data_IF_810624916873
#
_entry.id   IF_810624916873
#
_cell.length_a   1.000
_cell.length_b   1.000
_cell.length_c   1.000
_cell.angle_alpha   90.00
_cell.angle_beta   90.00
_cell.angle_gamma   90.00
#
_symmetry.space_group_name_H-M   'P 1'
#
loop_
_entity.id
_entity.type
_entity.pdbx_description
1 polymer ?
#
# COMPACT_ATOMS: atom_id res chain seq x y z
N UNK A 1 23.85 -0.87 -4.97
CA UNK A 1 21.86 -0.96 -5.22
C UNK A 1 21.53 -0.05 -4.22
N UNK A 2 20.36 0.69 -3.97
CA UNK A 2 20.21 1.68 -2.76
C UNK A 2 18.80 1.34 -2.78
N UNK A 3 18.38 1.27 -1.30
CA UNK A 3 16.53 0.94 -1.04
C UNK A 3 16.59 2.28 -0.76
N UNK A 4 15.41 3.06 -0.85
CA UNK A 4 14.89 4.04 -0.55
C UNK A 4 13.78 3.59 0.31
N UNK A 5 13.51 3.60 1.28
CA UNK A 5 12.30 2.77 2.87
C UNK A 5 11.45 4.30 3.07
N UNK A 6 10.54 3.97 3.23
CA UNK A 6 9.32 4.99 3.74
C UNK A 6 7.91 4.53 4.66
N UNK A 7 7.66 4.87 5.36
CA UNK A 7 6.84 3.97 6.22
C UNK A 7 5.82 5.49 6.49
N UNK A 8 4.66 5.45 6.54
CA UNK A 8 3.59 6.52 7.09
C UNK A 8 2.45 5.64 7.74
N UNK A 9 1.58 6.48 8.67
CA UNK A 9 0.81 5.80 9.80
C UNK A 9 -0.59 6.80 9.66
N UNK A 10 -1.47 6.24 9.84
CA UNK A 10 -2.76 6.92 10.14
C UNK A 10 -3.69 6.38 10.92
N UNK A 11 -4.33 7.28 11.90
CA UNK A 11 -5.12 6.29 12.83
C UNK A 11 -6.92 6.18 12.14
N UNK A 12 -7.29 5.01 12.19
CA UNK A 12 -8.18 4.58 11.15
C UNK A 12 -9.47 5.32 11.88
N UNK A 13 -10.01 5.52 13.20
CA UNK A 13 -10.68 5.82 13.62
C UNK A 13 -10.54 7.41 14.38
N UNK A 14 -11.66 7.93 13.72
CA UNK A 14 -11.23 9.46 14.85
C UNK A 14 -12.83 9.43 15.48
N UNK A 15 -13.18 10.25 16.68
CA UNK A 15 -14.36 10.18 17.30
C UNK A 15 -15.44 11.14 16.30
N UNK A 16 -14.86 11.84 14.97
CA UNK A 16 -16.03 12.46 13.85
C UNK A 16 -16.26 10.99 12.93
N UNK A 17 -15.21 9.92 13.06
CA UNK A 17 -15.62 8.81 11.82
C UNK A 17 -16.78 8.47 12.11
N UNK A 18 -17.40 8.43 10.54
CA UNK A 18 -18.82 8.02 10.80
C UNK A 18 -18.97 7.58 8.63
N UNK A 19 -19.16 5.85 8.99
CA UNK A 19 -18.99 4.74 9.72
C UNK A 19 -17.52 4.58 10.30
N UNK A 20 -17.14 3.86 11.51
CA UNK A 20 -16.13 3.51 12.14
C UNK A 20 -15.87 2.34 11.08
N UNK A 21 -14.48 2.36 11.10
CA UNK A 21 -14.04 0.96 10.48
C UNK A 21 -13.82 -0.32 11.39
N UNK A 22 -13.85 -1.43 11.54
CA UNK A 22 -13.55 -1.98 12.58
C UNK A 22 -12.13 -3.17 11.95
N UNK A 23 -11.64 -4.09 12.69
CA UNK A 23 -10.44 -4.49 12.07
C UNK A 23 -10.42 -5.20 11.01
N UNK A 24 -11.97 -6.01 10.61
CA UNK A 24 -12.65 -7.12 9.53
C UNK A 24 -13.10 -6.30 8.71
N UNK A 25 -13.45 -4.96 8.76
CA UNK A 25 -13.70 -3.56 7.57
C UNK A 25 -12.73 -3.08 6.82
N UNK A 26 -11.76 -3.02 7.72
CA UNK A 26 -10.49 -2.62 7.35
C UNK A 26 -9.18 -3.79 6.48
N UNK A 27 -9.57 -5.02 7.12
CA UNK A 27 -8.72 -6.24 6.14
C UNK A 27 -9.44 -6.60 5.20
N UNK A 28 -10.90 -6.81 4.85
CA UNK A 28 -11.93 -6.72 4.03
C UNK A 28 -11.77 -5.36 2.79
N UNK A 29 -11.30 -4.11 2.89
CA UNK A 29 -10.89 -3.23 2.35
C UNK A 29 -9.82 -3.22 1.73
N UNK A 30 -8.61 -4.10 2.29
CA UNK A 30 -7.17 -4.48 1.85
C UNK A 30 -7.00 -5.38 1.11
N UNK A 31 -7.58 -6.51 1.08
CA UNK A 31 -7.66 -7.40 0.30
C UNK A 31 -8.73 -7.30 -0.97
N UNK A 32 -9.36 -6.06 -0.86
CA UNK A 32 -10.43 -5.50 -1.85
C UNK A 32 -9.29 -4.67 -2.68
N UNK A 33 -8.71 -3.96 -2.15
CA UNK A 33 -7.51 -3.46 -2.87
C UNK A 33 -6.15 -4.23 -3.80
N UNK A 34 -6.03 -5.66 -2.81
CA UNK A 34 -5.34 -6.35 -3.43
C UNK A 34 -6.02 -6.58 -5.07
N UNK A 35 -6.78 -6.68 -5.33
CA UNK A 35 -8.02 -7.21 -6.30
C UNK A 35 -8.24 -6.48 -7.08
N UNK A 36 -8.58 -4.73 -6.63
CA UNK A 36 -9.01 -3.82 -7.19
C UNK A 36 -8.50 -2.77 -7.10
N UNK A 37 -6.51 -2.62 -7.11
CA UNK A 37 -6.04 -1.54 -7.10
C UNK A 37 -6.18 -0.04 -7.67
N UNK A 38 -6.71 -0.23 -8.62
CA UNK A 38 -7.01 1.48 -9.54
C UNK A 38 -7.85 2.52 -8.56
N UNK A 39 -8.67 1.44 -7.89
CA UNK A 39 -9.28 2.51 -6.95
C UNK A 39 -8.95 2.84 -5.83
N UNK A 40 -7.28 2.87 -5.14
CA UNK A 40 -6.68 2.91 -4.21
C UNK A 40 -5.45 3.90 -4.75
N UNK A 41 -5.21 3.32 -5.99
CA UNK A 41 -3.66 3.98 -6.07
C UNK A 41 -3.60 4.05 -7.53
N UNK A 42 -3.87 5.82 -7.62
CA UNK A 42 -3.61 6.63 -8.45
C UNK A 42 -2.92 6.43 -9.98
N UNK A 43 -1.85 6.21 -9.83
CA UNK A 43 -0.61 5.73 -10.59
C UNK A 43 -0.35 4.48 -11.57
N UNK A 44 -1.77 3.71 -10.78
CA UNK A 44 -1.79 2.10 -11.70
C UNK A 44 -3.19 2.58 -13.00
N UNK A 45 -2.80 1.92 -13.92
CA UNK A 45 -3.68 1.86 -14.89
C UNK A 45 -4.55 0.84 -15.06
N UNK A 46 -4.02 -0.47 -15.01
CA UNK A 46 -4.71 -1.23 -15.40
C UNK A 46 -4.30 -2.57 -14.38
N UNK A 47 -4.74 -3.52 -13.53
CA UNK A 47 -4.63 -4.65 -13.13
C UNK A 47 -5.88 -5.66 -13.25
N UNK A 48 -5.10 -7.17 -13.36
CA UNK A 48 -5.62 -8.00 -13.32
C UNK A 48 -4.70 -9.41 -12.53
N UNK A 49 -5.91 -10.51 -12.11
CA UNK A 49 -5.14 -11.31 -11.20
C UNK A 49 -5.05 -12.86 -12.20
N UNK A 50 -3.99 -12.50 -11.90
CA UNK A 50 -3.32 -14.50 -12.82
C UNK A 50 -3.47 -15.50 -12.32
N UNK A 51 -3.15 -15.33 -10.98
CA UNK A 51 -3.17 -16.19 -9.92
C UNK A 51 -3.59 -16.18 -8.62
N UNK A 52 -4.80 -17.59 -7.99
CA UNK A 52 -5.04 -17.17 -6.51
C UNK A 52 -4.30 -18.13 -6.04
N UNK A 53 -3.92 -18.08 -4.56
CA UNK A 53 -3.39 -19.03 -3.78
C UNK A 53 -3.78 -19.22 -2.85
N UNK A 54 -3.89 -20.20 -1.80
CA UNK A 54 -4.24 -20.36 -0.38
C UNK A 54 -4.23 -19.29 0.06
N UNK A 55 -3.46 -18.72 0.37
CA UNK A 55 -3.16 -17.44 1.37
C UNK A 55 -2.64 -16.14 0.23
N UNK A 56 -3.10 -15.99 -0.87
CA UNK A 56 -3.08 -14.87 -1.20
C UNK A 56 -3.20 -14.48 -3.00
N UNK A 57 -2.68 -13.86 -3.55
CA UNK A 57 -2.77 -14.09 -4.91
C UNK A 57 -2.02 -13.13 -5.54
N UNK A 58 -1.47 -13.60 -6.94
CA UNK A 58 -0.26 -13.53 -8.52
C UNK A 58 -1.37 -12.31 -9.27
N UNK A 59 -1.05 -11.13 -9.45
CA UNK A 59 -1.88 -10.09 -10.50
C UNK A 59 -0.57 -9.44 -11.33
N UNK A 60 -1.17 -8.96 -12.60
CA UNK A 60 -0.30 -8.23 -13.32
C UNK A 60 -0.99 -7.39 -13.05
N UNK A 61 -0.10 -5.86 -12.91
CA UNK A 61 -0.16 -4.56 -13.09
C UNK A 61 0.57 -3.41 -13.84
N UNK A 62 -0.16 -2.49 -14.49
CA UNK A 62 0.78 -1.96 -15.69
C UNK A 62 0.72 -0.35 -14.42
N UNK A 63 1.40 0.56 -14.87
CA UNK A 63 1.62 1.79 -14.36
C UNK A 63 1.19 2.83 -15.60
N UNK A 64 0.40 3.74 -15.01
CA UNK A 64 0.62 5.22 -15.81
C UNK A 64 1.92 6.04 -16.19
N UNK A 65 1.91 6.12 -17.38
CA UNK A 65 3.20 6.67 -17.83
C UNK A 65 3.51 8.36 -17.06
N UNK A 66 4.78 8.30 -16.72
CA UNK A 66 5.29 9.86 -15.83
C UNK A 66 4.80 9.40 -13.95
N UNK A 67 4.96 7.83 -13.92
CA UNK A 67 4.23 7.95 -12.82
C UNK A 67 5.49 6.85 -11.90
N UNK A 68 5.77 6.25 -12.57
CA UNK A 68 6.74 4.88 -12.24
C UNK A 68 8.45 4.50 -13.10
N UNK A 69 8.81 5.28 -13.66
CA UNK A 69 10.08 5.72 -14.52
C UNK A 69 10.06 4.11 -15.22
N UNK A 70 11.51 3.45 -14.83
CA UNK A 70 11.35 2.63 -15.88
C UNK A 70 10.14 1.57 -16.19
N UNK A 71 9.32 1.35 -14.71
CA UNK A 71 8.31 0.47 -15.01
C UNK A 71 7.01 1.22 -15.66
N UNK A 72 6.75 2.14 -16.58
CA UNK A 72 5.98 2.88 -16.90
C UNK A 72 5.74 1.96 -18.32
N UNK A 73 4.39 1.64 -18.40
CA UNK A 73 3.98 0.99 -19.39
C UNK A 73 4.33 -0.67 -19.95
N UNK A 74 4.91 -1.18 -18.53
CA UNK A 74 5.13 -2.55 -18.25
C UNK A 74 4.30 -2.91 -17.36
N UNK A 75 3.68 -4.05 -17.91
CA UNK A 75 3.25 -5.32 -17.31
C UNK A 75 3.98 -5.71 -16.19
N UNK A 76 3.69 -5.69 -14.97
CA UNK A 76 4.84 -6.01 -13.77
C UNK A 76 4.21 -7.48 -12.71
N UNK A 77 4.93 -7.97 -12.59
CA UNK A 77 3.95 -9.50 -11.94
C UNK A 77 4.29 -9.21 -10.04
N UNK A 78 3.16 -9.07 -9.75
CA UNK A 78 3.10 -8.72 -8.36
C UNK A 78 2.28 -9.80 -7.32
N UNK A 79 3.59 -10.46 -6.60
CA UNK A 79 2.36 -11.74 -5.71
C UNK A 79 2.22 -10.76 -4.31
N UNK A 80 1.06 -10.90 -4.05
CA UNK A 80 0.12 -10.59 -2.48
C UNK A 80 -0.28 -11.49 -1.89
N UNK A 81 0.80 -11.52 -0.79
CA UNK A 81 0.09 -12.28 0.60
C UNK A 81 -0.65 -11.74 1.61
N UNK A 82 -1.61 -12.76 1.83
CA UNK A 82 -2.42 -12.58 2.97
C UNK A 82 -2.33 -13.13 4.22
N UNK A 83 -2.38 -12.15 5.34
CA UNK A 83 -2.63 -12.80 6.78
C UNK A 83 -3.31 -12.08 7.60
N UNK A 84 -4.55 -12.59 7.54
CA UNK A 84 -5.89 -12.02 8.24
C UNK A 84 -5.67 -12.20 9.71
N UNK A 85 -5.99 -11.10 10.28
CA UNK A 85 -6.76 -10.21 9.48
C UNK A 85 -5.63 -9.02 10.04
N UNK A 86 -4.43 -9.01 9.98
CA UNK A 86 -3.82 -7.61 10.46
C UNK A 86 -2.80 -6.93 9.07
N UNK A 87 -2.57 -7.73 8.43
CA UNK A 87 -1.54 -7.63 7.22
C UNK A 87 -1.86 -8.71 5.75
N UNK A 88 -1.54 -6.91 4.82
CA UNK A 88 -1.40 -7.78 3.55
C UNK A 88 0.17 -7.47 2.87
N UNK A 89 0.79 -8.04 2.54
CA UNK A 89 2.07 -7.91 1.68
C UNK A 89 2.12 -8.23 0.27
N UNK A 90 2.73 -7.14 -0.39
CA UNK A 90 3.04 -7.04 -1.88
C UNK A 90 4.54 -6.83 -2.44
N UNK A 91 4.98 -7.92 -3.14
CA UNK A 91 6.24 -7.84 -3.44
C UNK A 91 5.97 -8.27 -5.13
N UNK A 92 6.81 -7.32 -6.11
CA UNK A 92 7.17 -7.37 -7.13
C UNK A 92 8.62 -8.16 -7.53
N UNK A 93 8.79 -9.29 -7.86
CA UNK A 93 9.97 -10.17 -8.09
C UNK A 93 11.04 -9.19 -8.63
N UNK A 94 10.55 -9.48 -10.05
CA UNK A 94 11.50 -8.62 -10.90
C UNK A 94 12.18 -7.37 -10.53
N UNK A 95 11.75 -6.53 -9.85
CA UNK A 95 12.18 -5.51 -9.60
C UNK A 95 13.03 -5.38 -7.38
N UNK A 96 12.39 -6.56 -6.72
CA UNK A 96 12.40 -6.80 -5.57
C UNK A 96 11.96 -5.32 -4.55
N UNK A 97 11.03 -5.04 -5.35
CA UNK A 97 9.52 -3.95 -4.70
C UNK A 97 9.04 -4.56 -3.34
N UNK A 98 8.71 -4.24 -1.93
CA UNK A 98 7.92 -4.49 -1.38
C UNK A 98 7.20 -3.82 -0.63
N UNK A 99 6.28 -3.90 -0.49
CA UNK A 99 5.21 -2.95 0.28
C UNK A 99 4.06 -3.37 1.32
N UNK A 100 4.24 -3.15 2.83
CA UNK A 100 3.50 -4.06 3.86
C UNK A 100 2.73 -2.83 4.38
N UNK A 101 0.86 -3.60 4.48
CA UNK A 101 0.02 -3.40 4.18
C UNK A 101 -0.77 -3.58 6.00
N UNK A 102 -0.16 -2.80 6.70
CA UNK A 102 -0.50 -3.29 8.51
C UNK A 102 -1.35 -2.84 9.14
N UNK A 103 -2.21 -3.56 10.21
CA UNK A 103 -3.19 -3.04 11.03
C UNK A 103 -3.10 -3.45 12.27
N UNK A 104 -2.56 -2.49 12.88
CA UNK A 104 -2.54 -2.56 14.40
C UNK A 104 -3.59 -1.82 15.47
N UNK A 105 -3.95 -2.52 16.42
CA UNK A 105 -4.32 -1.79 17.84
C UNK A 105 -3.56 -0.54 18.48
N UNK A 106 -3.54 0.04 19.36
CA UNK A 106 -2.70 0.93 20.33
C UNK A 106 -2.38 0.04 20.98
N UNK A 107 -0.90 0.02 21.73
CA UNK A 107 -0.56 -0.45 22.74
C UNK A 107 -0.79 -0.87 23.87
N UNK A 108 -1.64 0.30 24.59
CA UNK A 108 -2.42 0.37 25.92
C UNK A 108 -3.55 -0.71 25.72
N UNK A 109 -4.52 -0.66 24.53
CA UNK A 109 -5.97 -1.56 24.42
C UNK A 109 -6.01 -2.13 23.05
N UNK A 110 -5.84 -3.59 23.01
CA UNK A 110 -6.26 -3.58 22.01
C UNK A 110 -6.99 -4.24 21.73
N UNK A 111 -8.34 -4.26 22.61
CA UNK A 111 -9.37 -4.97 22.62
C UNK A 111 -10.11 -3.61 22.04
N UNK A 112 -9.82 -1.91 22.15
CA UNK A 112 -10.38 -1.14 21.54
C UNK A 112 -9.91 -0.65 19.82
N UNK A 113 -11.20 -1.35 19.37
CA UNK A 113 -10.88 -0.87 17.60
C UNK A 113 -11.19 0.45 17.55
N UNK A 114 -12.16 1.07 18.40
CA UNK A 114 -11.78 2.61 17.91
C UNK A 114 -10.34 3.43 17.60
N UNK A 115 -9.23 2.13 18.05
CA UNK A 115 -7.86 2.61 18.02
C UNK A 115 -7.03 1.99 17.39
N UNK A 116 -7.37 1.81 16.15
CA UNK A 116 -6.93 1.05 14.94
C UNK A 116 -6.38 2.51 14.08
N UNK A 117 -4.99 1.52 13.47
CA UNK A 117 -3.58 2.77 13.09
C UNK A 117 -3.56 1.18 11.84
N UNK A 118 -3.04 2.31 10.77
CA UNK A 118 -2.99 1.49 9.59
C UNK A 118 -1.46 1.95 9.13
N UNK A 119 -0.75 1.51 8.76
CA UNK A 119 0.50 1.29 8.56
C UNK A 119 1.09 0.96 7.21
N UNK A 120 1.23 2.03 6.25
CA UNK A 120 1.86 1.01 4.92
C UNK A 120 3.35 1.50 4.85
N UNK A 121 4.26 0.54 4.78
CA UNK A 121 5.95 0.43 4.72
C UNK A 121 5.55 0.38 3.21
N UNK A 122 6.84 0.86 2.56
CA UNK A 122 7.57 0.94 1.07
C UNK A 122 8.78 0.27 1.06
N UNK A 123 9.40 -0.95 0.26
CA UNK A 123 10.65 -0.84 -0.06
C UNK A 123 10.88 -0.49 -1.47
N UNK A 124 11.55 0.68 -1.82
CA UNK A 124 11.80 0.28 -3.12
C UNK A 124 13.57 0.55 -3.51
N UNK A 125 13.67 -0.55 -4.48
CA UNK A 125 15.38 -0.88 -4.98
C UNK A 125 15.29 0.25 -5.99
N UNK A 126 16.06 1.00 -5.94
CA UNK A 126 16.63 1.77 -7.13
C UNK A 126 18.38 1.37 -7.56
N UNK A 127 18.23 0.43 -8.56
CA UNK A 127 19.44 0.38 -9.36
C UNK A 127 20.46 0.99 -9.76
N UNK A 128 19.36 2.18 -10.42
CA UNK A 128 19.57 2.95 -11.42
C UNK A 128 20.65 4.00 -10.72
N UNK A 129 20.89 4.24 -9.15
CA UNK A 129 21.80 4.86 -8.42
C UNK A 129 22.89 4.36 -8.21
N UNK A 130 23.76 4.95 -8.82
CA UNK A 130 25.23 4.09 -8.81
C UNK A 130 26.72 5.03 -8.96
N UNK A 131 26.42 6.12 -8.65
CA UNK A 131 27.10 7.15 -8.01
C UNK A 131 27.29 7.89 -7.13
N UNK A 132 28.18 7.80 -6.08
CA UNK A 132 28.01 7.84 -4.79
C UNK A 132 27.88 9.45 -4.45
N UNK A 133 28.19 10.30 -5.02
CA UNK A 133 27.81 11.47 -5.01
C UNK A 133 26.71 12.28 -4.86
N UNK A 134 26.49 11.91 -6.28
CA UNK A 134 25.11 12.03 -6.99
C UNK A 134 23.93 11.11 -6.33
N UNK A 135 24.37 10.42 -5.76
CA UNK A 135 23.28 9.63 -5.00
C UNK A 135 22.57 10.12 -3.89
N UNK A 136 22.96 10.85 -3.14
CA UNK A 136 22.56 11.62 -2.37
C UNK A 136 21.50 12.61 -2.11
N UNK A 137 21.76 13.37 -3.26
CA UNK A 137 20.60 14.50 -3.75
C UNK A 137 19.74 13.50 -4.23
N UNK A 138 20.16 12.95 -5.61
CA UNK A 138 18.96 12.21 -5.98
C UNK A 138 17.98 11.39 -5.05
N UNK A 139 18.61 10.85 -4.20
CA UNK A 139 18.12 10.02 -3.48
C UNK A 139 17.38 10.39 -1.97
N UNK A 140 17.55 11.90 -1.94
CA UNK A 140 17.02 12.81 -0.81
C UNK A 140 15.62 13.30 -1.40
N UNK A 141 15.78 13.59 -2.44
CA UNK A 141 14.90 14.11 -3.37
C UNK A 141 13.56 13.34 -3.90
N UNK A 142 14.01 11.83 -3.95
CA UNK A 142 13.57 10.72 -4.07
C UNK A 142 12.31 10.34 -3.19
N UNK A 143 13.37 9.80 -1.93
CA UNK A 143 12.54 9.81 -0.93
C UNK A 143 11.58 10.99 -0.03
N UNK A 144 11.96 12.28 -0.39
CA UNK A 144 10.56 13.41 0.21
C UNK A 144 9.28 12.94 -1.02
N UNK A 145 9.49 12.61 -2.26
CA UNK A 145 8.48 12.41 -3.10
C UNK A 145 7.54 11.34 -2.72
N UNK A 146 8.53 10.32 -2.25
CA UNK A 146 8.06 8.91 -1.79
C UNK A 146 6.99 9.33 -0.22
N UNK A 147 8.16 10.03 1.00
CA UNK A 147 6.99 10.10 1.79
C UNK A 147 5.86 11.24 1.59
N UNK A 148 6.00 11.84 0.99
CA UNK A 148 4.45 12.70 0.16
C UNK A 148 3.74 11.68 0.35
N UNK A 149 3.91 10.78 -0.75
CA UNK A 149 3.28 9.94 -1.74
C UNK A 149 2.89 8.99 -0.29
N UNK A 150 3.49 7.91 0.56
CA UNK A 150 3.18 7.37 1.45
C UNK A 150 2.30 8.20 2.85
N UNK A 151 2.24 9.20 2.94
CA UNK A 151 1.57 9.85 3.63
C UNK A 151 0.15 10.17 3.38
N UNK A 152 -0.20 10.86 1.68
CA UNK A 152 -1.66 10.76 1.46
C UNK A 152 -2.27 9.11 0.78
N UNK A 153 -1.50 8.28 0.54
CA UNK A 153 -2.14 7.04 0.02
C UNK A 153 -2.70 6.31 1.28
N UNK A 154 -2.18 6.72 2.49
CA UNK A 154 -3.00 5.51 3.90
C UNK A 154 -3.97 6.47 4.26
N UNK A 155 -4.24 7.62 4.49
CA UNK A 155 -5.47 8.40 4.85
C UNK A 155 -6.52 8.08 3.98
N UNK A 156 -6.32 8.04 2.16
CA UNK A 156 -7.01 7.85 1.44
C UNK A 156 -7.47 6.12 1.20
N UNK A 157 -6.75 5.62 1.50
CA UNK A 157 -7.18 4.18 1.72
C UNK A 157 -8.09 3.84 2.88
N UNK A 158 -8.21 4.19 3.75
CA UNK A 158 -9.36 4.74 5.02
C UNK A 158 -10.24 5.14 4.61
N UNK A 159 -9.91 6.27 3.82
CA UNK A 159 -11.33 7.01 3.55
C UNK A 159 -12.49 6.29 2.12
N UNK A 160 -11.74 5.51 1.34
CA UNK A 160 -12.09 4.36 0.76
C UNK A 160 -13.01 3.20 1.38
N UNK A 161 -12.22 2.70 2.21
CA UNK A 161 -12.43 1.75 3.01
C UNK A 161 -14.03 2.22 3.74
N UNK A 162 -13.93 3.53 4.50
CA UNK A 162 -15.02 3.99 4.97
C UNK A 162 -16.29 4.16 4.10
N UNK A 163 -15.79 4.73 2.76
CA UNK A 163 -16.92 5.03 1.68
C UNK A 163 -18.13 3.75 1.06
N UNK A 164 -16.79 2.23 1.00
CA UNK A 164 -17.72 1.39 0.75
C UNK A 164 -17.91 0.51 1.68
N UNK A 165 -18.00 0.95 3.21
CA UNK A 165 -18.58 0.40 4.45
C UNK A 165 -19.83 0.60 4.34
N UNK A 166 -20.03 2.14 4.02
CA UNK A 166 -21.09 3.37 3.80
C UNK A 166 -22.21 2.71 2.55
N UNK A 167 -21.20 1.51 1.70
CA UNK A 167 -22.21 1.78 0.09
C UNK A 167 -22.60 0.12 0.46
N UNK A 168 -22.13 -0.18 1.77
CA UNK A 168 -22.57 -2.15 2.26
C UNK A 168 -21.65 -3.04 1.20
N UNK A 169 -20.68 -2.67 0.75
CA UNK A 169 -19.36 -3.48 0.20
C UNK A 169 -18.61 -4.29 0.92
N UNK A 170 -18.70 -3.72 2.39
CA UNK A 170 -17.61 -4.52 3.35
C UNK A 170 -18.54 -5.41 4.13
#
# INVERSE_FOLDING_TARGET
>A
MVFISVSATAPVNSPLSSPKLSINDLYAALVYKARYPKDFVAPIESSSVIHEHADGLTRKVMFKAGTMGKLEKQEVEEVVDFYPPTRVDFHVPATGMRVSNIISYASEDTENEEELYLTFSFDFPHPEITDREKQKQEAEEILERHRKGSAKVVPHTIEIARQMKAEGRL
#
